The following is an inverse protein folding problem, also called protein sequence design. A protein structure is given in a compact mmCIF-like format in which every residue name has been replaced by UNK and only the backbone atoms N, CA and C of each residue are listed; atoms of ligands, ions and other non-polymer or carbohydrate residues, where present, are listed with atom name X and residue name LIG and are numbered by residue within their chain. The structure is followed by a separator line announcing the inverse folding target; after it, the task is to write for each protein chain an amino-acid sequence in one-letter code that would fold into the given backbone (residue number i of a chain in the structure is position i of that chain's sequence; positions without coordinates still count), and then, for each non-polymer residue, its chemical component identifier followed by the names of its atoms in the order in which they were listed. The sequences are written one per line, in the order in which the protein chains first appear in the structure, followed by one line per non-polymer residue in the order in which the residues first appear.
data_IF_842204520360
#
_entry.id   IF_842204520360
#
_cell.length_a   1.000
_cell.length_b   1.000
_cell.length_c   1.000
_cell.angle_alpha   90.00
_cell.angle_beta   90.00
_cell.angle_gamma   90.00
#
_symmetry.space_group_name_H-M   'P 1'
#
loop_
_entity.id
_entity.type
_entity.pdbx_description
1 polymer ?
#
# COMPACT_ATOMS: atom_id res chain seq x y z
N UNK A 1 5.83 8.61 1.74
CA UNK A 1 5.18 7.22 1.22
C UNK A 1 4.56 6.08 2.47
N UNK A 2 5.36 5.43 3.54
CA UNK A 2 4.94 5.34 4.09
C UNK A 2 4.14 5.90 5.65
N UNK A 3 4.11 6.90 5.39
CA UNK A 3 2.67 7.59 5.93
C UNK A 3 1.69 7.33 6.10
N UNK A 4 1.39 7.69 4.40
CA UNK A 4 0.17 7.48 3.61
C UNK A 4 -0.43 5.96 3.79
N UNK A 5 0.92 5.21 3.91
CA UNK A 5 0.83 3.80 3.53
C UNK A 5 0.10 2.96 5.17
N UNK A 6 0.41 3.50 5.79
CA UNK A 6 -0.05 3.23 7.55
C UNK A 6 -1.14 3.76 7.70
N UNK A 7 -1.09 5.15 7.42
CA UNK A 7 -2.82 5.46 7.79
C UNK A 7 -3.95 4.82 6.82
N UNK A 8 -3.76 3.89 5.64
CA UNK A 8 -4.76 3.60 4.90
C UNK A 8 -4.50 2.32 5.26
N UNK A 9 -3.65 1.74 5.59
CA UNK A 9 -3.66 0.05 6.44
C UNK A 9 -4.59 0.33 7.72
N UNK A 10 -3.83 1.05 8.61
CA UNK A 10 -4.77 1.28 10.13
C UNK A 10 -6.35 1.58 9.91
N UNK A 11 -6.71 2.35 8.70
CA UNK A 11 -8.01 2.70 8.08
C UNK A 11 -8.56 1.56 8.31
N UNK A 12 -8.13 0.18 7.41
CA UNK A 12 -8.33 -0.64 6.47
C UNK A 12 -8.83 -1.42 7.86
N UNK A 13 -7.85 -1.87 8.87
CA UNK A 13 -8.06 -2.29 9.78
C UNK A 13 -8.43 -2.47 11.02
N UNK A 14 -8.75 -1.61 11.36
CA UNK A 14 -9.33 -0.84 12.57
C UNK A 14 -11.10 0.11 11.76
N UNK A 15 -10.92 -0.22 10.76
CA UNK A 15 -12.55 0.50 10.87
C UNK A 15 -13.31 -0.21 9.58
N UNK A 16 -12.87 -1.20 9.26
CA UNK A 16 -12.84 -2.44 7.75
C UNK A 16 -13.02 -1.63 6.75
N UNK A 17 -12.48 -0.29 6.25
CA UNK A 17 -12.62 0.50 5.45
C UNK A 17 -11.68 0.35 4.71
N UNK A 18 -11.77 -0.08 3.31
CA UNK A 18 -10.41 -0.49 2.41
C UNK A 18 -10.54 0.42 1.23
N UNK A 19 -11.25 1.63 1.03
CA UNK A 19 -11.76 2.76 0.28
C UNK A 19 -10.19 3.61 0.26
N UNK A 20 -9.81 3.65 1.20
CA UNK A 20 -8.38 4.33 0.83
C UNK A 20 -7.16 3.61 1.09
N UNK A 21 -7.77 2.36 1.49
CA UNK A 21 -6.57 1.69 0.35
C UNK A 21 -6.77 1.12 -0.88
N UNK A 22 -7.63 1.34 -1.29
CA UNK A 22 -8.24 1.22 -2.88
C UNK A 22 -7.04 2.12 -3.77
N UNK A 23 -7.46 3.60 -3.10
CA UNK A 23 -6.75 4.65 -3.73
C UNK A 23 -5.51 4.42 -3.34
N UNK A 24 -4.92 4.23 -2.70
CA UNK A 24 -3.41 4.34 -2.21
C UNK A 24 -3.04 3.31 -2.74
N UNK A 25 -3.02 2.44 -3.45
CA UNK A 25 -2.44 1.41 -3.69
C UNK A 25 -2.40 2.02 -5.50
N UNK A 26 -4.17 2.01 -6.02
CA UNK A 26 -3.76 2.60 -7.39
C UNK A 26 -2.10 4.02 -7.37
N UNK A 27 -2.27 4.79 -6.81
CA UNK A 27 -1.56 5.77 -6.41
C UNK A 27 -0.26 5.29 -6.65
N UNK A 28 0.42 4.31 -5.48
CA UNK A 28 1.30 3.86 -5.60
C UNK A 28 1.96 3.21 -6.84
N UNK A 29 1.07 2.40 -7.16
CA UNK A 29 0.89 1.87 -8.69
C UNK A 29 1.89 2.52 -9.66
N UNK A 30 0.96 4.01 -9.85
CA UNK A 30 1.17 4.90 -11.00
C UNK A 30 2.94 5.63 -10.70
N UNK A 31 2.91 6.23 -9.02
CA UNK A 31 4.32 6.60 -9.00
C UNK A 31 5.55 5.49 -9.44
N UNK A 32 5.53 4.01 -8.62
CA UNK A 32 6.40 3.47 -9.50
C UNK A 32 6.57 3.11 -11.03
N UNK A 33 5.59 2.83 -11.40
CA UNK A 33 5.57 2.64 -12.69
C UNK A 33 6.31 4.17 -13.35
N UNK A 34 5.94 5.27 -13.34
CA UNK A 34 6.73 6.50 -13.57
C UNK A 34 8.11 6.17 -13.36
N UNK A 35 8.51 5.60 -12.27
CA UNK A 35 9.98 5.82 -11.37
C UNK A 35 10.91 4.19 -12.50
N UNK A 36 9.84 3.11 -13.01
CA UNK A 36 10.79 1.81 -13.51
C UNK A 36 11.00 1.98 -15.23
N UNK A 37 9.50 2.82 -15.91
CA UNK A 37 9.48 2.73 -16.82
C UNK A 37 9.87 4.18 -17.63
N UNK A 38 9.59 5.41 -16.68
CA UNK A 38 9.47 6.54 -17.39
C UNK A 38 10.87 7.48 -16.71
N UNK A 39 11.04 7.78 -15.70
CA UNK A 39 12.04 8.56 -15.34
C UNK A 39 11.83 8.94 -13.80
N UNK A 40 12.55 8.54 -12.70
CA UNK A 40 12.29 8.74 -11.48
C UNK A 40 12.09 10.39 -11.24
N UNK A 41 12.71 10.79 -12.09
CA UNK A 41 12.71 12.29 -12.00
C UNK A 41 10.90 12.64 -12.08
N UNK A 42 10.11 12.43 -12.89
CA UNK A 42 8.89 12.49 -12.86
C UNK A 42 7.91 11.89 -11.72
N UNK A 43 8.31 10.77 -10.96
CA UNK A 43 7.30 10.19 -9.98
C UNK A 43 7.12 11.12 -9.02
N UNK A 44 5.99 11.41 -8.48
CA UNK A 44 5.70 12.41 -7.58
C UNK A 44 5.77 12.39 -6.43
N UNK A 45 6.57 11.40 -5.84
CA UNK A 45 6.36 11.17 -4.48
C UNK A 45 8.15 11.59 -4.18
N UNK A 46 9.24 11.34 -5.33
CA UNK A 46 9.99 11.78 -5.14
C UNK A 46 10.03 13.56 -5.58
N UNK A 47 9.30 14.02 -6.39
CA UNK A 47 9.29 15.17 -6.49
C UNK A 47 8.98 16.07 -5.11
N UNK A 48 7.82 15.24 -4.48
CA UNK A 48 8.13 16.24 -3.12
C UNK A 48 8.78 15.56 -1.87
N UNK A 49 9.37 14.28 -2.25
CA UNK A 49 10.51 14.11 -1.30
C UNK A 49 11.90 15.18 -1.32
N UNK A 50 12.20 15.02 -3.27
CA UNK A 50 13.33 16.26 -3.33
C UNK A 50 12.87 17.84 -2.35
N UNK A 51 11.84 18.11 -2.91
CA UNK A 51 11.41 19.24 -2.16
C UNK A 51 11.45 19.63 -0.64
N UNK A 52 10.87 18.42 0.51
CA UNK A 52 10.97 18.26 1.06
C UNK A 52 12.94 18.41 1.78
N UNK A 53 13.45 17.81 1.10
CA UNK A 53 14.87 17.58 1.57
C UNK A 53 16.05 18.54 0.86
N UNK A 54 15.42 19.54 0.11
CA UNK A 54 16.55 20.65 -0.52
C UNK A 54 17.63 21.41 0.00
N UNK A 55 18.01 21.18 1.35
CA UNK A 55 18.55 21.36 2.21
C UNK A 55 19.89 20.76 2.59
N UNK A 56 19.60 18.96 2.17
CA UNK A 56 20.45 17.94 2.90
C UNK A 56 21.35 17.15 1.94
N UNK A 57 22.62 17.00 2.46
CA UNK A 57 23.44 16.17 1.43
C UNK A 57 22.89 14.86 1.16
N UNK A 58 22.89 14.76 -0.47
CA UNK A 58 22.79 13.31 -1.19
C UNK A 58 23.30 12.51 -0.48
N UNK A 59 23.51 11.07 -0.15
CA UNK A 59 23.50 9.76 -0.04
C UNK A 59 23.74 8.92 -0.89
N UNK A 60 24.80 8.82 -1.58
CA UNK A 60 24.60 8.25 -2.73
C UNK A 60 24.43 6.43 -2.88
N UNK A 61 23.44 5.90 -3.56
CA UNK A 61 23.16 4.61 -4.00
C UNK A 61 23.26 4.04 -5.38
N UNK A 62 23.50 2.62 -5.43
CA UNK A 62 23.91 2.15 -6.82
C UNK A 62 22.66 2.23 -7.49
N UNK A 63 22.25 2.68 -9.19
CA UNK A 63 21.48 2.75 -9.44
C UNK A 63 20.99 1.62 -9.69
N UNK A 64 21.67 0.14 -10.11
CA UNK A 64 20.87 -1.13 -10.18
C UNK A 64 19.94 -1.61 -8.84
N UNK A 65 20.84 -1.21 -7.73
CA UNK A 65 20.08 -1.60 -6.05
C UNK A 65 18.92 -0.98 -6.16
N UNK A 66 19.02 0.02 -6.38
CA UNK A 66 17.60 0.55 -6.35
C UNK A 66 16.18 0.57 -7.16
N UNK A 67 16.80 0.57 -8.60
CA UNK A 67 15.94 -0.28 -9.55
C UNK A 67 15.18 -1.35 -9.26
N UNK A 68 15.82 -2.39 -8.60
CA UNK A 68 15.98 -3.87 -7.82
C UNK A 68 14.74 -3.88 -6.79
N UNK A 69 14.97 -2.43 -5.59
CA UNK A 69 14.14 -2.37 -4.62
C UNK A 69 12.85 -1.67 -5.38
N UNK A 70 12.48 -0.89 -6.42
CA UNK A 70 11.51 -0.66 -6.86
C UNK A 70 10.58 -1.65 -7.03
N UNK A 71 11.45 -2.16 -8.44
CA UNK A 71 10.79 -3.88 -9.14
C UNK A 71 9.84 -4.63 -8.27
N UNK A 72 10.57 -4.86 -6.55
CA UNK A 72 9.88 -5.64 -6.08
C UNK A 72 8.64 -4.64 -5.09
N UNK A 73 8.85 -3.29 -5.40
CA UNK A 73 7.64 -2.42 -4.67
C UNK A 73 6.40 -2.41 -5.56
N UNK A 74 6.54 -2.65 -7.41
CA UNK A 74 6.17 -2.10 -7.67
C UNK A 74 4.86 -3.79 -8.52
N UNK A 75 5.95 -5.03 -7.96
CA UNK A 75 5.55 -6.40 -7.79
C UNK A 75 4.19 -6.01 -7.00
N UNK A 76 4.77 -6.34 -6.03
CA UNK A 76 3.85 -6.16 -4.67
C UNK A 76 2.48 -4.80 -4.87
N UNK A 77 2.71 -4.22 -5.31
CA UNK A 77 1.51 -3.05 -5.81
C UNK A 77 0.74 -3.94 -6.90
N UNK A 78 1.24 -4.67 -8.17
CA UNK A 78 0.59 -5.05 -8.59
C UNK A 78 -0.27 -6.23 -8.28
N UNK A 79 0.06 -7.08 -7.21
CA UNK A 79 -0.53 -8.31 -6.60
C UNK A 79 -1.18 -7.37 -6.04
N UNK A 80 -1.23 -6.32 -5.03
CA UNK A 80 -2.31 -5.46 -4.22
C UNK A 80 -3.27 -5.14 -5.18
N UNK A 81 -3.10 -4.73 -6.34
CA UNK A 81 -3.70 -3.92 -7.38
C UNK A 81 -4.60 -5.24 -7.71
N UNK A 82 -4.33 -5.75 -8.39
CA UNK A 82 -5.19 -7.18 -8.66
C UNK A 82 -6.20 -8.04 -7.45
N UNK A 83 -5.88 -8.08 -6.24
CA UNK A 83 -6.53 -8.66 -5.08
C UNK A 83 -7.25 -7.68 -4.85
N UNK A 84 -7.32 -6.25 -4.45
CA UNK A 84 -8.16 -5.68 -3.65
C UNK A 84 -8.52 -4.80 -4.75
N UNK A 85 -8.41 -3.99 -5.74
CA UNK A 85 -8.84 -3.21 -6.58
C UNK A 85 -9.61 -3.99 -7.65
N UNK A 86 -9.01 -4.87 -8.07
CA UNK A 86 -9.87 -5.63 -9.53
C UNK A 86 -10.49 -7.15 -8.86
N UNK A 87 -10.54 -7.95 -8.11
CA UNK A 87 -11.29 -9.07 -7.24
C UNK A 87 -11.75 -8.40 -6.19
N UNK A 88 -11.66 -7.43 -5.02
CA UNK A 88 -12.34 -7.17 -4.24
C UNK A 88 -11.90 -8.15 -2.83
N UNK A 89 -10.95 -8.99 -3.16
CA UNK A 89 -10.83 -9.92 -2.10
C UNK A 89 -10.49 -9.48 -0.69
N UNK A 90 -10.99 -9.58 -0.01
CA UNK A 90 -10.18 -8.73 1.36
C UNK A 90 -9.72 -10.23 2.51
N UNK A 91 -8.45 -10.57 2.54
CA UNK A 91 -7.59 -11.49 3.18
C UNK A 91 -6.70 -11.47 4.10
N UNK A 92 -6.38 -12.70 4.50
CA UNK A 92 -4.72 -13.21 5.30
C UNK A 92 -3.60 -12.77 4.12
N UNK A 93 -4.08 -13.29 3.01
CA UNK A 93 -2.77 -12.88 2.29
C UNK A 93 -2.35 -10.95 1.72
N UNK A 94 -3.96 -10.21 1.44
CA UNK A 94 -3.72 -9.45 1.52
C UNK A 94 -3.04 -8.31 2.59
N UNK A 95 -3.05 -9.02 4.23
CA UNK A 95 -2.87 -8.43 4.92
C UNK A 95 -1.25 -8.74 5.06
N UNK A 96 -0.83 -9.89 5.03
CA UNK A 96 0.88 -10.46 4.37
C UNK A 96 1.13 -8.85 3.37
N UNK A 97 0.73 -8.81 2.40
CA UNK A 97 1.32 -8.23 1.00
C UNK A 97 1.20 -6.99 1.60
N UNK A 98 0.40 -6.45 2.46
CA UNK A 98 0.52 -5.08 3.11
C UNK A 98 1.39 -5.00 3.79
N UNK A 99 1.30 -6.40 4.70
CA UNK A 99 2.52 -5.61 5.79
C UNK A 99 4.11 -6.15 5.53
N UNK A 100 4.03 -6.78 4.43
CA UNK A 100 5.49 -6.95 3.60
C UNK A 100 5.97 -5.43 3.26
N UNK A 101 4.99 -4.82 2.42
CA UNK A 101 4.75 -3.13 1.95
C UNK A 101 5.53 -2.31 3.26
N UNK A 102 4.32 -2.51 3.55
CA UNK A 102 5.05 -0.91 5.38
C UNK A 102 6.07 -1.25 6.38
N UNK A 103 6.30 -3.01 6.21
CA UNK A 103 7.38 -3.03 6.51
C UNK A 103 9.06 -2.69 5.69
N UNK A 104 9.23 -2.90 4.26
CA UNK A 104 10.19 -2.42 3.59
C UNK A 104 10.12 -0.84 3.97
N UNK A 105 9.40 -0.09 3.68
CA UNK A 105 8.40 1.11 3.49
C UNK A 105 8.75 1.99 4.66
N UNK A 106 8.78 1.18 6.09
CA UNK A 106 9.41 1.48 7.50
C UNK A 106 11.20 1.46 7.52
N UNK A 107 11.73 0.45 7.14
CA UNK A 107 12.97 0.11 6.96
C UNK A 107 13.85 0.74 6.03
N UNK A 108 13.24 1.89 5.27
CA UNK A 108 13.74 3.05 4.11
C UNK A 108 13.96 4.15 4.87
N UNK A 109 12.44 4.41 5.38
CA UNK A 109 11.80 5.67 6.13
C UNK A 109 12.25 6.18 7.09
N UNK A 110 12.61 5.17 8.12
CA UNK A 110 12.79 5.20 9.44
C UNK A 110 14.20 5.35 9.75
N UNK A 111 15.55 4.63 8.99
CA UNK A 111 16.54 3.71 9.11
C UNK A 111 16.98 3.73 8.13
N UNK A 112 17.07 4.77 7.19
CA UNK A 112 17.80 4.73 5.62
C UNK A 112 18.03 3.48 4.90
N UNK A 113 17.52 2.48 5.56
CA UNK A 113 18.13 0.56 5.15
C UNK A 113 17.03 0.65 4.12
N UNK A 114 17.80 0.19 2.73
CA UNK A 114 17.18 -0.25 1.43
C UNK A 114 17.53 -1.88 1.83
N UNK A 115 16.44 -2.77 2.04
CA UNK A 115 16.27 -3.94 2.41
C UNK A 115 16.21 -4.50 0.71
N UNK A 116 15.58 -3.77 0.00
CA UNK A 116 15.33 -4.47 -1.50
C UNK A 116 17.00 -3.96 -2.10
N UNK A 117 18.41 -3.11 -1.39
CA UNK A 117 19.34 -3.38 -1.97
C UNK A 117 20.13 -4.29 -1.04
N UNK A 118 20.06 -4.25 -0.17
CA UNK A 118 21.11 -5.32 0.78
C UNK A 118 20.48 -6.69 -0.03
N UNK A 119 19.28 -7.26 -0.83
CA UNK A 119 18.86 -8.25 -0.70
C UNK A 119 19.47 -8.75 -2.64
N UNK A 120 19.28 -7.29 -3.19
CA UNK A 120 20.61 -7.63 -4.25
C UNK A 120 21.42 -7.60 -4.77
N UNK A 121 22.57 -7.03 -3.54
CA UNK A 121 23.69 -7.33 -3.05
C UNK A 121 23.86 -8.66 -2.49
N UNK A 122 23.13 -9.44 -1.77
CA UNK A 122 23.32 -10.75 -1.48
C UNK A 122 23.44 -11.76 -2.68
N UNK A 123 22.73 -10.97 -3.95
CA UNK A 123 22.63 -12.31 -5.07
C UNK A 123 23.52 -11.89 -6.11
N UNK A 124 24.17 -10.69 -6.07
CA UNK A 124 25.23 -10.14 -7.00
C UNK A 124 26.47 -10.06 -6.52
N UNK A 125 27.38 -10.83 -7.37
CA UNK A 125 28.61 -10.72 -6.75
C UNK A 125 29.32 -9.75 -7.12
N UNK A 126 29.00 -8.71 -7.66
CA UNK A 126 29.46 -7.35 -8.24
C UNK A 126 28.89 -6.26 -7.01
N UNK A 127 30.38 -6.08 -6.44
CA UNK A 127 30.17 -4.75 -5.47
C UNK A 127 29.75 -3.68 -6.46
N UNK A 128 28.76 -3.09 -6.02
CA UNK A 128 28.03 -1.59 -6.36
C UNK A 128 29.07 -0.23 -6.30
N UNK A 129 29.48 -0.12 -7.88
CA UNK A 129 30.19 1.40 -8.24
C UNK A 129 28.97 2.20 -7.52
N UNK A 130 29.28 3.12 -6.46
CA UNK A 130 28.40 3.98 -5.94
C UNK A 130 28.89 5.33 -6.92
N UNK A 131 30.34 5.53 -7.32
CA UNK A 131 30.58 6.64 -8.19
C UNK A 131 31.50 6.03 -9.34
N UNK A 132 31.40 6.66 -10.08
CA UNK A 132 32.46 6.27 -11.10
C UNK A 132 34.22 6.50 -10.27
N UNK A 133 35.02 5.82 -10.76
CA UNK A 133 36.31 6.15 -10.19
C UNK A 133 36.57 6.76 -8.62
N UNK A 134 35.35 6.16 -7.58
CA UNK A 134 35.56 6.13 -6.26
C UNK A 134 35.35 7.86 -6.28
N UNK A 135 35.35 8.52 -6.54
CA UNK A 135 35.26 9.86 -6.38
C UNK A 135 33.68 10.40 -6.83
N UNK A 136 32.95 10.45 -5.44
CA UNK A 136 31.85 11.46 -5.26
C UNK A 136 32.01 12.64 -5.46
N UNK A 137 31.98 13.68 -5.96
CA UNK A 137 32.06 15.05 -5.77
C UNK A 137 30.92 15.76 -6.40
N UNK A 138 30.16 16.20 -5.23
CA UNK A 138 28.66 16.70 -5.63
C UNK A 138 28.97 18.12 -6.01
N UNK A 139 28.55 17.81 -7.77
CA UNK A 139 28.39 19.26 -8.49
C UNK A 139 26.81 18.80 -8.27
N UNK A 140 26.12 19.77 -7.64
CA UNK A 140 24.29 20.15 -8.39
C UNK A 140 24.36 20.45 -9.36
N UNK A 141 23.76 19.55 -10.20
CA UNK A 141 23.66 20.05 -11.64
C UNK A 141 22.08 20.98 -12.15
N UNK A 142 23.30 21.98 -12.55
CA UNK A 142 22.11 23.13 -13.12
C UNK A 142 20.93 22.22 -13.70
N UNK A 143 19.82 23.15 -12.61
CA UNK A 143 18.15 22.77 -12.50
C UNK A 143 17.95 21.46 -11.89
N UNK A 144 18.63 21.09 -10.56
CA UNK A 144 18.47 20.42 -9.24
C UNK A 144 17.25 21.38 -8.53
N UNK A 145 16.77 22.47 -8.93
CA UNK A 145 15.92 23.21 -8.52
C UNK A 145 14.62 22.69 -8.55
N UNK A 146 14.42 22.32 -9.08
CA UNK A 146 12.53 21.77 -9.66
C UNK A 146 12.54 22.17 -10.71
N UNK A 147 11.70 21.47 -11.79
CA UNK A 147 11.50 21.78 -13.50
C UNK A 147 9.79 22.33 -12.93
N UNK A 148 9.26 23.38 -13.85
CA UNK A 148 7.92 23.46 -13.83
C UNK A 148 7.29 22.14 -14.84
N UNK A 149 7.88 21.74 -15.30
CA UNK A 149 7.52 20.28 -15.82
C UNK A 149 7.08 19.11 -14.70
N UNK A 150 7.85 19.17 -13.31
CA UNK A 150 7.92 18.44 -12.35
C UNK A 150 6.42 18.95 -11.42
N UNK A 151 6.30 19.92 -11.47
CA UNK A 151 5.06 21.02 -10.82
C UNK A 151 4.01 20.48 -11.40
N UNK A 152 4.00 20.51 -13.03
CA UNK A 152 2.73 19.65 -13.68
C UNK A 152 2.63 18.61 -14.13
N UNK A 153 3.40 17.88 -14.05
CA UNK A 153 3.11 16.17 -13.59
C UNK A 153 2.78 15.96 -12.02
N UNK A 154 3.12 16.89 -10.95
CA UNK A 154 2.59 16.35 -9.73
C UNK A 154 1.24 16.78 -9.79
N UNK A 155 0.72 17.90 -10.79
CA UNK A 155 -0.81 18.42 -10.46
C UNK A 155 -1.56 17.61 -11.29
N UNK A 156 -0.90 17.16 -12.39
CA UNK A 156 -2.10 15.96 -13.12
C UNK A 156 -1.76 14.78 -12.20
N UNK A 157 -0.71 14.43 -11.52
CA UNK A 157 -1.30 13.16 -10.97
C UNK A 157 -2.23 13.42 -9.46
N UNK A 158 -2.45 14.78 -8.51
CA UNK A 158 -3.13 14.73 -7.95
C UNK A 158 -4.55 14.75 -8.95
N UNK A 159 -4.31 15.57 -9.70
CA UNK A 159 -6.02 15.35 -10.33
C UNK A 159 -6.72 13.96 -10.79
N UNK A 160 -5.56 12.86 -11.21
CA UNK A 160 -5.69 11.76 -11.41
C UNK A 160 -6.22 10.76 -10.11
N UNK A 161 -5.37 11.43 -9.77
CA UNK A 161 -5.68 10.27 -7.73
C UNK A 161 -7.44 10.55 -7.61
N UNK A 162 -7.31 12.29 -7.76
CA UNK A 162 -8.94 12.86 -7.20
C UNK A 162 -10.03 11.88 -8.02
N UNK A 163 -9.84 12.25 -9.07
CA UNK A 163 -10.81 11.11 -10.09
C UNK A 163 -10.81 9.64 -9.85
N UNK A 164 -9.71 9.08 -9.40
CA UNK A 164 -9.75 7.69 -9.14
C UNK A 164 -10.50 7.54 -7.47
N UNK A 165 -10.23 8.63 -6.20
CA UNK A 165 -11.02 8.42 -5.50
C UNK A 165 -12.82 8.41 -5.48
N UNK A 166 -12.96 9.53 -6.27
CA UNK A 166 -14.26 9.46 -6.56
C UNK A 166 -14.95 8.58 -7.36
N UNK A 167 -14.30 8.01 -8.01
CA UNK A 167 -14.37 6.54 -8.71
C UNK A 167 -14.68 5.38 -7.77
N UNK A 168 -13.46 5.27 -6.84
CA UNK A 168 -13.17 4.32 -5.78
C UNK A 168 -14.87 4.67 -4.63
N UNK A 169 -14.77 5.98 -4.57
CA UNK A 169 -15.89 5.96 -3.51
C UNK A 169 -17.16 5.91 -4.07
N UNK A 170 -17.44 6.03 -5.52
CA UNK A 170 -18.48 5.77 -6.37
C UNK A 170 -18.82 4.05 -6.35
N UNK A 171 -18.33 3.54 -6.39
CA UNK A 171 -18.16 1.89 -6.54
C UNK A 171 -17.47 1.11 -5.42
N UNK A 172 -18.43 1.41 -4.03
CA UNK A 172 -18.31 0.57 -3.29
C UNK A 172 -17.94 -0.61 -3.26
N UNK A 173 -17.10 -1.43 -2.91
CA UNK A 173 -17.12 -3.02 -2.91
C UNK A 173 -18.00 -3.70 -1.87
N UNK A 174 -18.89 -3.40 -1.11
CA UNK A 174 -19.82 -3.76 -0.19
C UNK A 174 -20.66 -5.30 -0.77
N UNK A 175 -20.45 -5.70 -2.00
CA UNK A 175 -21.41 -6.81 -2.30
C UNK A 175 -20.32 -8.37 -1.75
N UNK A 176 -18.59 -8.25 -1.47
CA UNK A 176 -18.33 -9.60 -1.12
C UNK A 176 -18.44 -9.99 0.07
N UNK A 177 -18.53 -9.16 1.20
CA UNK A 177 -18.03 -9.15 2.59
C UNK A 177 -19.75 -9.73 2.76
N UNK A 178 -20.54 -8.53 1.98
CA UNK A 178 -22.27 -8.80 2.43
C UNK A 178 -22.57 -10.50 2.07
N UNK A 179 -22.01 -10.96 0.49
CA UNK A 179 -22.05 -11.74 -0.05
C UNK A 179 -21.20 -13.28 0.92
N UNK A 180 -20.19 -12.88 1.66
CA UNK A 180 -19.89 -14.38 2.48
C UNK A 180 -20.58 -13.79 3.59
N UNK A 181 -21.01 -12.60 4.43
CA UNK A 181 -22.15 -13.01 5.37
C UNK A 181 -23.88 -13.27 4.68
N UNK A 182 -24.02 -12.89 3.41
CA UNK A 182 -25.09 -13.64 3.13
C UNK A 182 -24.99 -14.97 2.16
N UNK A 183 -24.18 -15.38 1.94
CA UNK A 183 -24.40 -16.89 1.68
C UNK A 183 -25.70 -17.71 1.88
N UNK A 184 -26.88 -17.89 1.08
CA UNK A 184 -27.89 -18.47 1.17
C UNK A 184 -27.96 -19.74 2.38
N UNK A 185 -28.25 -19.15 3.61
CA UNK A 185 -28.28 -20.35 4.46
C UNK A 185 -28.38 -21.77 3.67
N UNK A 186 -28.03 -22.81 3.81
CA UNK A 186 -27.86 -23.95 4.13
C UNK A 186 -28.95 -24.09 4.39
N UNK A 187 -30.59 -24.90 3.94
CA UNK A 187 -31.48 -25.74 5.16
C UNK A 187 -31.14 -25.46 6.43
N UNK A 188 -31.47 -24.72 7.27
CA UNK A 188 -31.10 -24.52 8.81
C UNK A 188 -30.86 -26.35 9.53
N UNK A 189 -30.20 -27.32 9.63
CA UNK A 189 -30.42 -28.38 10.57
C UNK A 189 -31.31 -28.02 11.79
N UNK A 190 -32.09 -28.46 12.00
CA UNK A 190 -32.93 -28.62 13.39
C UNK A 190 -31.78 -28.22 14.67
N UNK A 191 -30.56 -28.78 14.40
CA UNK A 191 -29.45 -29.29 15.53
C UNK A 191 -29.26 -27.53 15.47
N UNK A 192 -29.11 -26.61 14.96
CA UNK A 192 -28.26 -25.48 14.61
C UNK A 192 -29.46 -23.93 14.92
N UNK A 193 -30.63 -24.59 15.05
CA UNK A 193 -31.75 -23.33 15.00
C UNK A 193 -31.70 -23.44 16.77
N UNK A 194 -32.18 -24.58 17.25
CA UNK A 194 -31.82 -25.04 18.67
C UNK A 194 -30.47 -24.66 19.51
N UNK A 195 -29.00 -24.82 19.00
CA UNK A 195 -27.80 -24.34 19.63
C UNK A 195 -27.65 -22.86 19.20
N UNK A 196 -29.03 -21.89 18.43
CA UNK A 196 -28.41 -20.45 18.09
C UNK A 196 -29.44 -19.81 18.92
N UNK A 197 -30.43 -20.34 19.53
CA UNK A 197 -31.33 -19.71 20.66
C UNK A 197 -30.73 -19.27 21.42
N UNK A 198 -30.76 -17.74 21.66
CA UNK A 198 -30.67 -16.99 22.76
C UNK A 198 -30.97 -16.97 23.76
N UNK A 199 -30.62 -17.18 24.89
CA UNK A 199 -30.75 -17.75 26.40
C UNK A 199 -31.69 -16.23 26.95
N UNK A 200 -32.82 -16.46 27.79
CA UNK A 200 -33.44 -15.25 28.09
C UNK A 200 -32.69 -14.49 28.67
N UNK A 201 -31.56 -14.77 29.87
CA UNK A 201 -30.61 -13.67 30.35
C UNK A 201 -29.81 -13.14 29.49
N UNK A 202 -29.66 -13.44 28.32
CA UNK A 202 -28.68 -12.62 27.61
C UNK A 202 -29.64 -11.38 26.96
N UNK A 203 -31.03 -11.46 26.61
CA UNK A 203 -31.91 -10.62 25.74
C UNK A 203 -32.18 -9.45 27.16
N UNK A 204 -32.11 -10.44 28.66
CA UNK A 204 -32.56 -8.98 29.41
C UNK A 204 -31.11 -8.27 29.78
N UNK A 205 -30.00 -8.57 29.67
CA UNK A 205 -29.00 -7.95 29.66
C UNK A 205 -28.27 -6.84 28.25
N UNK A 206 -29.43 -7.24 27.40
CA UNK A 206 -28.89 -6.27 26.17
C UNK A 206 -27.70 -7.19 25.48
N UNK A 207 -27.36 -8.14 25.91
CA UNK A 207 -25.73 -8.41 24.85
C UNK A 207 -26.18 -9.91 23.66
N UNK A 208 -27.61 -9.68 23.08
CA UNK A 208 -27.95 -10.65 22.09
C UNK A 208 -26.86 -10.78 20.85
N UNK A 209 -26.57 -9.57 20.38
CA UNK A 209 -25.57 -10.00 19.26
C UNK A 209 -24.77 -10.24 19.47
N UNK A 210 -23.53 -9.99 20.99
CA UNK A 210 -22.55 -10.50 21.38
C UNK A 210 -22.42 -11.92 21.74
N UNK A 211 -23.67 -12.21 22.05
CA UNK A 211 -23.75 -13.91 22.60
C UNK A 211 -24.02 -15.04 20.87
N UNK A 212 -24.83 -14.03 20.15
CA UNK A 212 -24.74 -15.10 18.55
C UNK A 212 -23.38 -14.77 18.05
N UNK A 213 -22.60 -13.90 18.16
CA UNK A 213 -21.10 -13.34 17.79
C UNK A 213 -20.60 -14.87 18.15
N UNK A 214 -19.89 -14.91 19.59
CA UNK A 214 -19.27 -16.10 20.44
C UNK A 214 -20.11 -17.35 19.89
N UNK A 215 -20.74 -17.63 19.91
CA UNK A 215 -21.77 -18.98 19.25
C UNK A 215 -21.14 -19.37 17.95
N UNK A 216 -20.96 -18.20 17.01
CA UNK A 216 -21.07 -18.47 15.92
C UNK A 216 -22.16 -18.70 14.78
N UNK A 217 -23.28 -18.30 15.55
CA UNK A 217 -24.53 -17.87 15.23
C UNK A 217 -25.18 -16.67 14.30
N UNK A 218 -25.69 -16.47 13.53
CA UNK A 218 -26.43 -15.43 12.27
C UNK A 218 -27.71 -14.97 12.76
#
# INVERSE_FOLDING_TARGET
LFFFAMVTFMNAMLLGNFQPTRVFVVAFLIDFTLRIFVNPKFSPSLILGQWIVRGQEPQYVGAPQKRFAWAIGFTLALLMMYMIVIKGVIGPINMLVCGTCLLLLFFESSFGICIGCKLYDMFSKNEAELCPGNVCSYNPAPGAGGSWLQGLVFIVFLVAIFNVAIWVYSHPTSNLLSAQISAPATPQDPAEVERCKVPEFAKKIGHEQQWKLHNGCQ
#
